data_IF_552330367419
#
_entry.id   IF_552330367419
#
_cell.length_a   1.000
_cell.length_b   1.000
_cell.length_c   1.000
_cell.angle_alpha   90.00
_cell.angle_beta   90.00
_cell.angle_gamma   90.00
#
_symmetry.space_group_name_H-M   'P 1'
#
loop_
_entity.id
_entity.type
_entity.pdbx_description
1 polymer ?
#
# COMPACT_ATOMS: atom_id res chain seq x y z
N UNK A 1 2.26 15.14 -13.03
CA UNK A 1 3.46 14.24 -12.41
C UNK A 1 4.79 14.75 -11.91
N UNK A 2 5.06 14.64 -10.89
CA UNK A 2 6.70 15.37 -10.89
C UNK A 2 8.17 14.31 -11.77
N UNK A 3 9.09 14.82 -12.05
CA UNK A 3 10.12 14.47 -12.42
C UNK A 3 10.39 13.42 -11.90
N UNK A 4 10.90 12.45 -12.56
CA UNK A 4 11.67 11.09 -11.79
C UNK A 4 10.24 10.27 -11.53
N UNK A 5 8.82 10.37 -11.75
CA UNK A 5 7.58 9.39 -11.33
C UNK A 5 7.37 9.60 -12.81
N UNK A 6 6.72 8.15 -12.99
CA UNK A 6 5.45 7.54 -13.76
C UNK A 6 4.30 7.11 -13.17
N UNK A 7 3.51 7.00 -14.10
CA UNK A 7 1.96 6.57 -13.82
C UNK A 7 1.79 5.32 -13.53
N UNK A 8 0.71 4.50 -12.32
CA UNK A 8 0.84 3.31 -12.81
C UNK A 8 -0.67 3.32 -12.38
N UNK A 9 -0.91 1.57 -12.90
CA UNK A 9 -2.15 0.78 -12.54
C UNK A 9 -2.47 -0.17 -12.46
N UNK A 10 -2.88 -0.69 -11.49
CA UNK A 10 -3.53 -2.17 -11.19
C UNK A 10 -4.77 -2.64 -10.33
N UNK A 11 -5.48 -2.99 -10.97
CA UNK A 11 -6.78 -3.03 -10.51
C UNK A 11 -7.74 -1.59 -10.70
N UNK A 12 -8.42 -1.20 -9.62
CA UNK A 12 -9.33 -0.07 -9.74
C UNK A 12 -7.95 0.99 -8.93
N UNK A 13 -6.65 0.76 -8.57
CA UNK A 13 -5.96 1.72 -8.39
C UNK A 13 -5.06 2.35 -9.01
N UNK A 14 -4.91 3.97 -9.04
CA UNK A 14 -3.68 4.23 -9.91
C UNK A 14 -3.23 5.25 -9.35
N UNK A 15 -1.88 5.15 -9.16
CA UNK A 15 -1.13 5.70 -8.35
C UNK A 15 0.64 6.29 -9.18
N UNK A 16 1.36 7.10 -8.51
CA UNK A 16 2.73 7.18 -9.01
C UNK A 16 3.79 6.24 -8.37
N UNK A 17 4.60 6.21 -8.89
CA UNK A 17 5.44 5.53 -8.11
C UNK A 17 6.89 6.13 -9.45
N UNK A 18 8.36 5.75 -8.88
CA UNK A 18 9.20 6.23 -9.48
C UNK A 18 9.48 5.50 -10.82
N UNK A 19 10.42 6.10 -12.01
CA UNK A 19 10.29 5.88 -13.00
C UNK A 19 11.33 4.39 -12.87
N UNK A 20 12.28 4.45 -11.96
CA UNK A 20 13.00 2.72 -11.97
C UNK A 20 12.35 1.80 -11.42
N UNK A 21 10.89 2.25 -11.30
CA UNK A 21 9.85 0.93 -10.56
C UNK A 21 9.89 0.21 -11.73
N UNK A 22 9.79 -0.90 -11.68
CA UNK A 22 9.24 -1.46 -12.68
C UNK A 22 8.13 -3.38 -11.91
N UNK A 23 6.85 -3.26 -12.88
CA UNK A 23 6.29 -4.78 -12.42
C UNK A 23 6.99 -5.80 -12.32
N UNK A 24 7.15 -6.66 -11.13
CA UNK A 24 7.85 -7.75 -11.18
C UNK A 24 7.15 -9.08 -11.61
N UNK A 25 7.46 -9.97 -12.41
CA UNK A 25 6.45 -11.08 -12.10
C UNK A 25 6.01 -12.11 -10.68
N UNK A 26 5.16 -12.68 -10.44
CA UNK A 26 5.19 -12.97 -9.21
C UNK A 26 4.72 -14.65 -9.96
N UNK A 27 5.73 -15.46 -9.08
CA UNK A 27 5.56 -17.21 -8.83
C UNK A 27 4.13 -17.02 -8.56
N UNK A 28 3.55 -18.73 -8.37
CA UNK A 28 2.54 -18.74 -7.85
C UNK A 28 2.35 -19.47 -6.82
N UNK A 29 3.94 -19.89 -6.03
CA UNK A 29 4.41 -20.07 -4.78
C UNK A 29 5.27 -18.58 -4.18
N UNK A 30 4.85 -17.58 -4.56
CA UNK A 30 5.47 -15.70 -3.69
C UNK A 30 4.92 -15.93 -2.58
N UNK A 31 6.03 -15.73 -1.33
CA UNK A 31 5.61 -15.59 -0.17
C UNK A 31 4.49 -14.16 0.25
N UNK A 32 3.84 -13.72 -1.02
CA UNK A 32 3.61 -12.57 -0.76
C UNK A 32 2.03 -12.22 -0.38
N UNK A 33 1.46 -12.99 0.32
CA UNK A 33 0.38 -13.11 0.78
C UNK A 33 -0.88 -12.94 0.11
N UNK A 34 -1.42 -11.88 -0.14
CA UNK A 34 -2.65 -11.42 -0.46
C UNK A 34 -1.93 -9.90 -1.51
N UNK A 35 -0.81 -9.96 -2.08
CA UNK A 35 -0.23 -8.92 -2.98
C UNK A 35 -0.37 -9.56 -4.16
N UNK A 36 -1.07 -9.62 -4.87
CA UNK A 36 -1.81 -9.89 -6.54
C UNK A 36 -0.52 -9.79 -7.53
N UNK A 37 0.11 -8.08 -7.02
CA UNK A 37 0.55 -7.59 -7.88
C UNK A 37 1.50 -6.20 -7.50
N UNK A 38 3.03 -6.37 -8.13
CA UNK A 38 4.17 -5.87 -7.35
C UNK A 38 5.11 -4.90 -8.03
N UNK A 39 5.85 -3.71 -7.68
CA UNK A 39 6.52 -3.17 -8.26
C UNK A 39 7.45 -2.75 -7.42
N UNK A 40 9.28 -2.87 -7.80
CA UNK A 40 10.05 -2.16 -7.27
C UNK A 40 11.07 -1.98 -8.15
N UNK A 41 11.93 -1.67 -7.09
CA UNK A 41 13.48 -0.78 -8.13
C UNK A 41 14.24 -1.85 -8.43
N UNK A 42 14.26 -3.27 -8.82
CA UNK A 42 14.84 -4.59 -8.96
C UNK A 42 14.27 -5.54 -9.96
N UNK A 43 14.59 -5.98 -11.02
CA UNK A 43 13.56 -7.07 -12.05
C UNK A 43 12.96 -8.27 -11.34
N UNK A 44 13.61 -8.57 -10.05
CA UNK A 44 13.52 -10.03 -9.46
C UNK A 44 12.88 -9.88 -8.24
N UNK A 45 11.99 -10.37 -8.03
CA UNK A 45 11.45 -10.21 -6.34
C UNK A 45 12.19 -10.37 -5.15
N UNK A 46 13.15 -11.52 -5.09
CA UNK A 46 14.28 -11.72 -4.26
C UNK A 46 15.20 -11.14 -4.34
N UNK A 47 14.91 -10.18 -4.66
CA UNK A 47 16.62 -8.73 -4.77
C UNK A 47 16.48 -8.25 -2.90
N UNK A 48 17.42 -8.37 -2.34
CA UNK A 48 17.41 -8.31 -1.06
C UNK A 48 17.98 -6.97 -1.40
N UNK A 49 18.52 -5.99 -2.55
CA UNK A 49 18.89 -4.36 -2.77
C UNK A 49 17.98 -3.89 -3.06
N UNK A 50 17.00 -4.73 -2.94
CA UNK A 50 15.18 -3.60 -3.24
C UNK A 50 15.64 -2.48 -1.86
N UNK A 51 14.68 -1.24 -2.80
CA UNK A 51 14.99 0.20 -1.56
C UNK A 51 13.69 0.37 -1.66
N UNK A 52 12.82 0.29 -2.18
CA UNK A 52 11.39 0.29 -1.86
C UNK A 52 10.68 -0.26 -3.25
N UNK A 53 9.56 -1.33 -2.40
CA UNK A 53 8.51 -2.22 -2.77
C UNK A 53 7.12 -1.76 -3.08
N UNK A 54 5.92 -1.95 -3.72
CA UNK A 54 4.72 -0.74 -3.88
C UNK A 54 4.73 -2.70 -4.13
N UNK A 55 3.29 -2.56 -3.17
CA UNK A 55 2.01 -3.80 -3.58
C UNK A 55 0.82 -3.37 -3.80
N UNK A 56 -0.09 -4.46 -5.01
CA UNK A 56 -1.65 -3.91 -4.45
C UNK A 56 -2.18 -5.10 -4.55
N UNK A 57 -3.82 -4.77 -4.02
CA UNK A 57 -4.45 -6.10 -3.98
C UNK A 57 -5.31 -5.43 -4.55
N UNK A 58 -5.17 -6.53 -5.97
CA UNK A 58 -5.78 -5.65 -7.31
C UNK A 58 -7.87 -5.97 -7.00
N UNK A 59 -8.21 -7.12 -6.10
CA UNK A 59 -9.44 -7.08 -5.98
C UNK A 59 -10.08 -6.37 -4.78
N UNK A 60 -8.93 -5.19 -4.04
CA UNK A 60 -9.59 -4.83 -3.00
C UNK A 60 -9.60 -5.14 -1.37
N UNK A 61 -10.20 -5.08 -0.78
CA UNK A 61 -9.98 -5.54 0.49
C UNK A 61 -10.80 -6.67 0.73
N UNK A 62 -11.79 -7.17 -0.13
CA UNK A 62 -12.40 -8.46 -0.63
C UNK A 62 -11.40 -9.85 -1.01
N UNK A 63 -9.84 -9.63 -1.13
CA UNK A 63 -9.47 -10.59 -1.07
C UNK A 63 -8.48 -10.89 0.22
N UNK A 64 -9.15 -9.97 0.80
CA UNK A 64 -8.37 -10.18 2.74
C UNK A 64 -9.79 -10.60 3.67
N UNK A 65 -10.66 -10.36 3.06
CA UNK A 65 -12.19 -10.35 4.32
C UNK A 65 -13.25 -10.72 3.40
N UNK A 66 -14.25 -11.40 3.78
CA UNK A 66 -15.78 -12.02 2.86
C UNK A 66 -16.28 -10.46 3.31
N UNK A 67 -17.15 -9.88 2.63
CA UNK A 67 -18.26 -8.88 2.39
C UNK A 67 -17.42 -7.61 3.24
N UNK A 68 -16.46 -6.80 2.36
CA UNK A 68 -15.88 -5.72 3.05
C UNK A 68 -16.93 -4.83 3.39
N UNK A 69 -17.21 -3.68 3.96
CA UNK A 69 -18.32 -2.44 3.64
C UNK A 69 -18.33 -1.75 2.61
N UNK A 70 -18.87 -1.25 1.85
CA UNK A 70 -18.78 -0.36 0.70
C UNK A 70 -19.05 1.14 0.96
N UNK A 71 -19.25 1.30 2.49
CA UNK A 71 -18.95 3.06 2.33
C UNK A 71 -18.29 3.24 3.44
N UNK A 72 -17.46 1.96 4.32
CA UNK A 72 -16.90 2.45 5.73
C UNK A 72 -15.69 2.15 5.49
N UNK A 73 -14.29 2.89 4.59
CA UNK A 73 -12.80 2.76 4.09
C UNK A 73 -12.18 2.77 5.94
N UNK A 74 -12.93 3.80 6.69
CA UNK A 74 -12.33 3.33 8.08
C UNK A 74 -12.24 2.22 8.76
N UNK A 75 -13.20 1.63 8.73
CA UNK A 75 -13.56 -0.11 9.20
C UNK A 75 -12.54 -0.84 8.33
N UNK A 76 -12.37 -0.48 6.92
CA UNK A 76 -11.58 -1.65 6.17
C UNK A 76 -10.21 -0.75 6.48
N UNK A 77 -9.96 0.15 6.57
CA UNK A 77 -8.35 0.13 7.16
C UNK A 77 -8.51 0.00 8.51
N UNK A 78 -9.04 0.01 9.33
CA UNK A 78 -9.12 -0.71 11.25
C UNK A 78 -8.69 -2.19 10.78
N UNK A 79 -9.38 -2.77 9.47
CA UNK A 79 -9.00 -4.31 9.98
C UNK A 79 -8.28 -4.70 9.36
N UNK A 80 -7.60 -4.54 7.99
CA UNK A 80 -6.36 -4.43 7.20
C UNK A 80 -5.39 -4.17 8.35
N UNK A 81 -5.44 -3.30 8.88
CA UNK A 81 -4.54 -2.75 9.97
C UNK A 81 -3.93 -3.37 11.15
N UNK A 82 -4.43 -4.26 11.55
CA UNK A 82 -4.60 -5.31 12.55
C UNK A 82 -4.45 -7.15 11.46
N UNK A 83 -4.34 -6.93 10.30
CA UNK A 83 -4.01 -8.21 9.88
C UNK A 83 -2.47 -8.25 9.09
N UNK A 84 -2.28 -9.07 9.16
CA UNK A 84 -0.12 -9.66 8.77
C UNK A 84 -0.05 -9.11 7.30
N UNK A 85 -0.27 -8.06 7.05
CA UNK A 85 -0.15 -7.81 5.20
C UNK A 85 1.19 -8.07 4.80
N UNK A 86 2.19 -7.30 5.63
CA UNK A 86 4.09 -7.57 5.92
C UNK A 86 4.53 -8.93 6.46
N UNK A 87 3.74 -9.36 6.77
CA UNK A 87 4.15 -10.73 7.19
C UNK A 87 4.09 -10.73 8.98
N UNK A 88 4.43 -12.14 9.28
CA UNK A 88 4.08 -12.50 10.70
C UNK A 88 4.80 -11.71 12.08
N UNK A 89 5.44 -10.52 11.87
CA UNK A 89 6.65 -9.79 12.94
C UNK A 89 6.24 -8.05 12.88
N UNK A 90 5.08 -7.92 11.85
CA UNK A 90 4.65 -6.37 11.81
C UNK A 90 3.39 -6.09 12.41
N UNK A 91 3.32 -5.51 13.47
CA UNK A 91 2.20 -4.99 14.32
C UNK A 91 1.87 -3.40 14.18
N UNK A 92 0.40 -2.98 13.51
CA UNK A 92 -0.01 -1.39 13.60
C UNK A 92 -0.46 -1.09 15.52
N UNK A 93 0.55 -1.90 16.21
CA UNK A 93 -0.02 -1.83 17.27
C UNK A 93 0.67 -0.49 17.84
N UNK A 94 0.30 0.65 17.71
CA UNK A 94 0.68 1.99 18.18
C UNK A 94 0.31 2.88 17.42
N UNK A 95 -0.34 2.89 16.29
CA UNK A 95 -1.34 4.19 15.31
C UNK A 95 -2.27 3.10 14.50
N UNK A 96 -3.60 3.83 15.05
CA UNK A 96 -4.86 3.45 14.70
C UNK A 96 -4.60 4.36 13.20
N UNK A 97 -5.23 4.00 11.55
CA UNK A 97 -5.61 4.17 10.66
C UNK A 97 -5.83 5.76 10.98
N UNK A 98 -5.21 6.90 9.88
CA UNK A 98 -5.59 7.96 10.04
C UNK A 98 -6.01 8.72 8.75
N UNK A 99 -6.73 9.14 8.72
CA UNK A 99 -6.99 9.79 7.43
C UNK A 99 -5.87 10.94 7.15
N UNK A 100 -5.56 11.28 5.60
CA UNK A 100 -5.03 11.76 4.60
C UNK A 100 -5.10 12.42 3.78
N UNK A 101 -4.75 13.85 3.30
CA UNK A 101 -5.41 14.35 1.93
C UNK A 101 -4.51 13.84 1.31
N UNK A 102 -5.37 13.70 0.01
CA UNK A 102 -5.20 12.91 -1.31
C UNK A 102 -6.74 13.35 -1.95
N UNK A 103 -6.06 12.44 -3.72
CA UNK A 103 -7.32 12.86 -4.42
C UNK A 103 -8.67 12.04 -4.34
N UNK A 104 -8.85 11.03 -3.62
CA UNK A 104 -10.13 10.18 -2.93
C UNK A 104 -10.60 10.56 -1.83
N UNK A 105 -11.71 11.20 -1.64
CA UNK A 105 -12.51 11.80 -0.36
C UNK A 105 -12.10 11.13 0.67
N UNK A 106 -11.89 9.99 0.40
CA UNK A 106 -11.19 8.92 1.70
C UNK A 106 -9.94 8.21 1.63
N UNK A 107 -9.16 8.90 1.93
CA UNK A 107 -7.78 8.36 2.07
C UNK A 107 -6.95 7.94 3.35
N UNK A 108 -6.70 6.43 3.57
CA UNK A 108 -6.83 6.45 5.08
C UNK A 108 -5.26 5.42 5.15
N UNK A 109 -4.28 6.11 5.54
CA UNK A 109 -3.01 5.76 5.73
C UNK A 109 -2.60 5.20 7.31
N UNK A 110 -2.17 4.10 7.40
CA UNK A 110 -1.60 2.88 8.27
C UNK A 110 -0.17 2.99 8.35
N UNK A 111 0.92 2.77 9.29
CA UNK A 111 1.91 2.76 9.46
C UNK A 111 2.20 1.53 10.37
N UNK A 112 3.22 0.65 9.92
CA UNK A 112 3.14 -0.86 10.12
C UNK A 112 4.63 -0.49 10.62
N UNK A 113 5.25 -1.14 11.86
CA UNK A 113 6.39 -1.12 12.76
C UNK A 113 7.02 -2.60 13.17
N UNK A 114 7.82 -3.13 13.41
CA UNK A 114 7.90 -4.48 13.61
C UNK A 114 7.78 -4.43 15.57
N UNK A 115 7.06 -5.95 15.48
CA UNK A 115 7.06 -6.33 16.73
C UNK A 115 8.02 -5.73 17.70
N UNK A 116 8.22 -5.02 18.79
CA UNK A 116 8.65 -4.51 19.77
C UNK A 116 9.60 -3.20 19.18
N UNK A 117 9.76 -2.87 18.25
CA UNK A 117 10.04 -1.88 17.83
C UNK A 117 8.98 -0.55 18.29
N UNK A 118 10.09 0.80 18.03
CA UNK A 118 9.01 1.96 17.66
C UNK A 118 9.19 2.53 16.69
N UNK A 119 8.38 3.83 16.30
CA UNK A 119 8.40 4.33 14.95
C UNK A 119 9.53 4.57 14.84
N UNK A 120 10.47 5.28 15.27
CA UNK A 120 11.76 5.83 15.58
C UNK A 120 12.82 4.74 15.54
N UNK A 121 12.55 4.09 15.42
CA UNK A 121 14.02 3.08 15.64
C UNK A 121 13.72 1.90 14.22
N UNK A 122 12.60 1.34 13.38
CA UNK A 122 12.39 0.47 12.33
C UNK A 122 13.22 1.23 11.53
N UNK A 123 14.25 0.42 10.83
CA UNK A 123 14.92 0.97 9.36
C UNK A 123 14.15 0.52 8.42
N UNK A 124 13.12 -0.71 8.32
CA UNK A 124 12.30 -1.20 7.43
C UNK A 124 11.14 0.00 7.76
N UNK A 125 10.58 0.58 7.11
CA UNK A 125 9.42 1.89 6.74
C UNK A 125 8.04 0.64 6.21
N UNK A 126 6.72 0.53 6.47
CA UNK A 126 5.90 0.02 5.71
C UNK A 126 4.59 0.60 6.29
N UNK A 127 3.85 1.47 4.64
CA UNK A 127 2.73 1.57 4.77
C UNK A 127 1.62 1.07 4.18
N UNK A 128 0.23 1.30 4.50
CA UNK A 128 -0.63 0.76 3.95
C UNK A 128 -1.94 1.83 3.68
N UNK A 129 -2.28 2.09 2.41
CA UNK A 129 -3.23 2.88 2.25
C UNK A 129 -4.23 2.31 1.96
N UNK A 130 -5.46 2.86 2.18
CA UNK A 130 -6.89 2.58 1.77
C UNK A 130 -7.82 3.41 0.96
N UNK A 131 -8.25 3.39 0.14
CA UNK A 131 -8.95 4.28 -0.46
C UNK A 131 -10.38 4.43 -1.50
N UNK A 132 -11.53 5.03 -0.86
CA UNK A 132 -12.45 5.32 -1.73
C UNK A 132 -12.81 6.59 -2.18
N UNK A 133 -13.64 6.30 -2.90
CA UNK A 133 -14.84 8.00 -3.43
C UNK A 133 -15.85 7.55 -2.92
N UNK A 134 -16.77 8.42 -2.38
CA UNK A 134 -18.03 8.90 -1.81
C UNK A 134 -18.68 8.43 -3.23
N UNK A 135 -19.74 7.54 -2.84
CA UNK A 135 -20.74 6.97 -3.32
C UNK A 135 -20.30 6.31 -4.09
N UNK A 136 -18.86 5.53 -4.65
CA UNK A 136 -18.67 4.40 -5.51
C UNK A 136 -18.42 2.92 -4.43
N UNK A 137 -18.51 2.17 -5.21
CA UNK A 137 -18.15 0.81 -4.64
C UNK A 137 -16.95 0.50 -4.66
N UNK A 138 -15.62 0.86 -5.16
CA UNK A 138 -14.36 0.50 -5.38
C UNK A 138 -14.06 1.10 -4.35
N UNK A 139 -12.67 -0.12 -3.49
CA UNK A 139 -12.70 0.42 -2.58
C UNK A 139 -10.54 -0.23 -2.83
N UNK A 140 -9.47 0.63 -2.46
CA UNK A 140 -8.36 -0.03 -3.44
C UNK A 140 -7.73 -0.27 -1.85
N UNK A 141 -6.21 -0.99 -2.33
CA UNK A 141 -5.69 -1.15 -1.04
C UNK A 141 -3.96 -1.61 -1.47
N UNK A 142 -3.41 -0.57 -1.49
CA UNK A 142 -1.73 -0.46 -1.59
C UNK A 142 -0.92 -0.32 -0.58
N UNK A 143 0.11 -1.13 -0.22
CA UNK A 143 1.00 -1.34 0.19
C UNK A 143 2.72 -0.36 -0.17
N UNK A 144 3.48 -0.08 0.53
CA UNK A 144 4.56 0.78 0.56
C UNK A 144 5.43 0.52 1.36
N UNK A 145 6.56 -0.28 0.90
CA UNK A 145 7.93 -0.97 2.08
C UNK A 145 8.66 -0.09 1.80
N UNK A 146 10.25 -0.15 2.23
CA UNK A 146 11.14 -0.46 1.94
C UNK A 146 12.40 0.83 3.15
N UNK A 147 13.83 0.61 2.62
CA UNK A 147 14.63 1.27 3.79
C UNK A 147 14.86 2.89 3.43
N UNK A 148 14.17 3.35 1.93
CA UNK A 148 14.76 4.73 2.03
C UNK A 148 13.54 5.81 1.69
N UNK A 149 12.62 5.26 2.16
CA UNK A 149 10.87 5.99 2.13
C UNK A 149 11.38 7.06 2.93
N UNK A 150 11.78 8.47 2.56
CA UNK A 150 11.37 9.78 3.18
C UNK A 150 10.08 10.48 3.18
N UNK A 151 9.96 11.35 3.97
CA UNK A 151 8.65 12.24 4.15
C UNK A 151 8.01 12.98 2.46
N UNK A 152 9.11 13.13 1.79
CA UNK A 152 9.41 13.74 0.66
C UNK A 152 8.65 12.74 -0.42
N UNK A 153 9.35 11.93 -0.13
CA UNK A 153 8.55 10.48 -1.00
C UNK A 153 7.34 10.00 -0.61
N UNK A 154 7.03 10.09 0.51
CA UNK A 154 5.79 9.28 0.97
C UNK A 154 4.60 10.48 0.73
N UNK A 155 4.93 12.16 0.94
CA UNK A 155 3.90 12.48 0.26
C UNK A 155 3.82 12.66 -1.50
N UNK A 156 4.34 12.78 -1.88
CA UNK A 156 4.40 12.63 -3.60
C UNK A 156 3.72 11.37 -3.60
N UNK A 157 3.95 10.25 -3.56
CA UNK A 157 3.20 8.45 -3.35
C UNK A 157 1.93 9.17 -3.14
N UNK A 158 1.58 9.53 -2.23
CA UNK A 158 0.17 9.76 -1.64
C UNK A 158 -0.55 10.77 -2.16
N UNK A 159 0.13 11.67 -2.64
CA UNK A 159 -0.49 12.49 -3.77
C UNK A 159 -0.87 12.21 -4.85
N UNK A 160 -0.35 10.70 -5.42
CA UNK A 160 -0.43 10.48 -6.51
C UNK A 160 -1.91 9.29 -6.15
N UNK A 161 -2.04 8.70 -5.20
CA UNK A 161 -3.05 7.35 -5.50
C UNK A 161 -4.68 8.63 -5.97
N UNK A 162 -4.74 7.61 -6.49
CA UNK A 162 -6.67 7.98 -7.03
C UNK A 162 -7.45 6.25 -7.23
N UNK A 163 -8.66 6.20 -7.22
CA UNK A 163 -9.61 5.52 -7.35
C UNK A 163 -10.59 5.41 -8.42
N UNK A 164 -10.10 4.19 -9.49
CA UNK A 164 -10.75 3.98 -11.15
C UNK A 164 -12.20 3.43 -10.74
N UNK A 165 -12.94 4.25 -11.48
CA UNK A 165 -14.40 3.46 -11.68
C UNK A 165 -14.61 2.94 -13.27
N UNK A 166 -15.45 1.78 -13.21
CA UNK A 166 -15.54 1.39 -14.47
C UNK A 166 -16.73 2.17 -14.74
#
# INVERSE_FOLDING_TARGET
MPDGWARATAGHAAFTMPENCQQVPLPDDAPLGYWDWVAQDSPTLDDTSVTYRIGVITQGPSAVFDNPPTDDTEFVARKLGVSSLFGRKMLSTGASPYQVEGIPDQLWRIDYFPIGGSADTSEDKNYLFVAQDDGEPEIIVIGLTGLTITEDFLTTFTSGIEVLHD
#
